data_IF_651379967456
#
_entry.id   IF_651379967456
#
_cell.length_a   1.000
_cell.length_b   1.000
_cell.length_c   1.000
_cell.angle_alpha   90.00
_cell.angle_beta   90.00
_cell.angle_gamma   90.00
#
_symmetry.space_group_name_H-M   'P 1'
#
loop_
_entity.id
_entity.type
_entity.pdbx_description
1 polymer ?
#
# COMPACT_ATOMS: atom_id res chain seq x y z
N UNK A 1 -27.93 34.49 9.71
CA UNK A 1 -27.12 33.43 9.57
C UNK A 1 -25.70 33.74 8.42
N UNK A 2 -24.59 33.01 8.18
CA UNK A 2 -24.00 33.19 7.51
C UNK A 2 -24.01 32.86 6.01
N UNK A 3 -23.97 33.20 5.18
CA UNK A 3 -24.11 32.19 3.43
C UNK A 3 -22.94 31.44 3.52
N UNK A 4 -23.37 30.57 3.43
CA UNK A 4 -21.96 29.14 3.01
C UNK A 4 -21.41 29.08 1.79
N UNK A 5 -20.44 29.71 1.45
CA UNK A 5 -19.74 29.42 -0.43
C UNK A 5 -18.39 28.33 0.09
N UNK A 6 -18.64 27.77 -0.74
CA UNK A 6 -17.17 26.54 -1.27
C UNK A 6 -16.66 26.90 -2.19
N UNK A 7 -15.01 26.47 -1.77
CA UNK A 7 -14.14 26.48 -3.23
C UNK A 7 -14.59 25.25 -3.62
N UNK A 8 -14.33 25.03 -4.90
CA UNK A 8 -14.75 24.09 -5.49
C UNK A 8 -13.30 22.95 -5.84
N UNK A 9 -12.34 23.89 -5.89
CA UNK A 9 -10.98 22.74 -5.84
C UNK A 9 -10.60 21.75 -4.46
N UNK A 10 -10.74 22.51 -3.64
CA UNK A 10 -10.75 22.12 -2.29
C UNK A 10 -11.97 21.07 -1.98
N UNK A 11 -13.34 21.79 -2.45
CA UNK A 11 -14.57 20.13 -2.24
C UNK A 11 -13.84 18.74 -3.23
N UNK A 12 -13.11 19.07 -4.17
CA UNK A 12 -12.15 18.01 -5.54
C UNK A 12 -11.54 17.31 -4.49
N UNK A 13 -10.63 18.09 -3.82
CA UNK A 13 -9.63 17.42 -3.20
C UNK A 13 -9.67 16.83 -1.76
N UNK A 14 -11.03 17.16 -1.59
CA UNK A 14 -11.37 16.61 -0.31
C UNK A 14 -11.88 15.13 -0.69
N UNK A 15 -12.52 14.88 -1.85
CA UNK A 15 -13.24 14.03 -2.42
C UNK A 15 -11.80 12.58 -2.50
N UNK A 16 -11.15 13.45 -3.14
CA UNK A 16 -9.88 12.58 -4.05
C UNK A 16 -8.95 12.25 -2.53
N UNK A 17 -8.78 12.50 -1.52
CA UNK A 17 -8.18 12.48 -0.45
C UNK A 17 -8.94 11.14 0.17
N UNK A 18 -10.05 11.26 0.42
CA UNK A 18 -11.07 10.13 0.65
C UNK A 18 -10.89 8.95 0.08
N UNK A 19 -10.65 9.29 -1.33
CA UNK A 19 -11.03 7.65 -2.22
C UNK A 19 -9.12 7.62 -2.00
N UNK A 20 -8.56 7.84 -2.13
CA UNK A 20 -7.33 7.94 -1.65
C UNK A 20 -6.46 6.77 -0.79
N UNK A 21 -7.00 7.25 0.46
CA UNK A 21 -7.02 6.78 1.67
C UNK A 21 -8.12 5.56 1.99
N UNK A 22 -9.38 5.72 1.41
CA UNK A 22 -10.22 3.94 1.03
C UNK A 22 -9.10 3.25 0.20
N UNK A 23 -8.59 3.54 -0.92
CA UNK A 23 -7.84 2.52 -1.59
C UNK A 23 -6.45 2.08 -0.51
N UNK A 24 -5.79 2.68 -0.17
CA UNK A 24 -4.66 2.77 0.59
C UNK A 24 -4.82 1.68 1.69
N UNK A 25 -5.79 2.10 2.35
CA UNK A 25 -6.45 0.96 3.15
C UNK A 25 -7.47 -0.56 2.94
N UNK A 26 -7.78 -0.50 1.91
CA UNK A 26 -8.40 -2.06 1.28
C UNK A 26 -6.89 -2.47 0.52
N UNK A 27 -6.24 -1.94 -0.22
CA UNK A 27 -5.05 -2.65 -0.41
C UNK A 27 -4.12 -2.78 0.72
N UNK A 28 -4.17 -2.25 1.44
CA UNK A 28 -3.06 -2.44 3.07
C UNK A 28 -3.53 -3.66 3.74
N UNK A 29 -5.08 -3.87 3.68
CA UNK A 29 -5.60 -5.11 3.96
C UNK A 29 -5.70 -6.30 2.99
N UNK A 30 -5.16 -6.12 2.04
CA UNK A 30 -4.34 -7.12 0.75
C UNK A 30 -3.79 -8.71 1.47
N UNK A 31 -4.94 -9.73 1.12
CA UNK A 31 -4.10 -10.80 1.09
C UNK A 31 -3.71 -11.15 2.56
N UNK A 32 -4.30 -10.27 3.81
CA UNK A 32 -3.66 -10.74 4.91
C UNK A 32 -4.18 -12.11 6.06
N UNK A 33 -5.01 -12.67 5.15
CA UNK A 33 -5.58 -14.08 5.60
C UNK A 33 -4.12 -15.25 5.46
N UNK A 34 -3.46 -14.86 4.67
CA UNK A 34 -2.15 -15.81 4.51
C UNK A 34 -0.91 -15.52 5.34
N UNK A 35 -1.07 -14.25 5.95
CA UNK A 35 0.72 -13.98 7.08
C UNK A 35 0.02 -14.07 8.15
N UNK A 36 0.85 -14.00 8.96
CA UNK A 36 1.35 -14.22 10.25
C UNK A 36 0.15 -13.49 11.02
N UNK A 37 -0.10 -14.05 12.35
CA UNK A 37 -1.01 -12.71 13.12
C UNK A 37 -0.21 -11.37 13.48
N UNK A 38 0.71 -11.30 14.04
CA UNK A 38 1.64 -10.17 14.08
C UNK A 38 1.84 -9.33 12.71
N UNK A 39 2.50 -9.54 11.43
CA UNK A 39 2.04 -8.83 10.13
C UNK A 39 1.05 -8.16 10.39
N UNK A 40 0.05 -9.40 10.25
CA UNK A 40 -1.45 -8.85 9.92
C UNK A 40 -2.22 -7.84 11.18
N UNK A 41 -1.94 -8.21 12.25
CA UNK A 41 -2.04 -6.85 13.52
C UNK A 41 -1.20 -5.58 12.75
N UNK A 42 -0.02 -5.36 12.41
CA UNK A 42 0.63 -4.06 11.82
C UNK A 42 -0.35 -3.50 10.59
N UNK A 43 -0.29 -4.47 9.65
CA UNK A 43 -1.01 -4.75 8.51
C UNK A 43 -2.60 -3.74 8.76
N UNK A 44 -2.93 -3.91 9.94
CA UNK A 44 -4.22 -3.55 10.03
C UNK A 44 -4.04 -2.08 10.79
N UNK A 45 -3.24 -2.17 11.61
CA UNK A 45 -2.55 -0.85 12.24
C UNK A 45 -2.53 0.32 11.50
N UNK A 46 -1.70 0.31 10.11
CA UNK A 46 -1.67 1.05 9.18
C UNK A 46 -2.58 1.36 8.34
N UNK A 47 -3.20 0.16 7.99
CA UNK A 47 -4.78 0.23 7.53
C UNK A 47 -5.38 1.98 8.20
N UNK A 48 -5.41 1.21 9.49
CA UNK A 48 -6.56 1.42 10.47
C UNK A 48 -6.09 3.66 10.38
N UNK A 49 -5.10 3.86 10.56
CA UNK A 49 -4.31 4.95 10.57
C UNK A 49 -4.55 5.75 9.21
N UNK A 50 -4.49 4.83 7.87
CA UNK A 50 -4.03 5.29 6.60
C UNK A 50 -6.07 5.74 6.43
N UNK A 51 -7.28 5.05 6.71
CA UNK A 51 -8.38 5.19 6.46
C UNK A 51 -8.75 6.57 7.67
N UNK A 52 -8.65 6.26 9.04
CA UNK A 52 -9.14 7.33 9.84
C UNK A 52 -8.69 8.64 9.53
N UNK A 53 -7.13 8.79 9.22
CA UNK A 53 -6.09 9.72 9.27
C UNK A 53 -7.08 10.10 7.48
N UNK A 54 -7.21 9.86 6.54
CA UNK A 54 -8.00 10.03 5.72
C UNK A 54 -9.37 10.66 5.39
N UNK A 55 -10.17 9.84 6.19
CA UNK A 55 -11.71 10.20 6.98
C UNK A 55 -11.34 11.98 7.21
N UNK A 56 -10.54 11.89 8.71
CA UNK A 56 -9.98 13.19 9.27
C UNK A 56 -9.58 14.33 8.11
N UNK A 57 -8.58 14.01 7.35
CA UNK A 57 -8.29 15.04 6.46
C UNK A 57 -9.26 15.89 5.37
N UNK A 58 -10.04 14.18 5.07
CA UNK A 58 -11.04 14.70 4.17
C UNK A 58 -12.14 15.75 4.46
N UNK A 59 -12.61 15.85 6.08
CA UNK A 59 -13.36 16.43 6.70
C UNK A 59 -12.21 17.80 7.26
N UNK A 60 -11.51 17.81 7.14
CA UNK A 60 -10.67 19.38 7.36
C UNK A 60 -10.57 20.06 6.10
N UNK A 61 -9.77 19.43 4.97
CA UNK A 61 -9.91 19.55 3.58
C UNK A 61 -11.40 20.17 3.19
N UNK A 62 -12.09 19.69 3.76
CA UNK A 62 -13.29 20.48 3.10
C UNK A 62 -14.25 21.07 4.02
N UNK A 63 -13.66 21.40 5.12
CA UNK A 63 -13.64 22.17 6.15
C UNK A 63 -13.34 23.57 5.69
N UNK A 64 -12.38 23.53 5.08
CA UNK A 64 -11.30 24.87 3.85
C UNK A 64 -11.64 25.07 3.04
N UNK A 65 -12.62 24.36 2.51
CA UNK A 65 -13.04 24.87 1.21
C UNK A 65 -13.89 25.74 1.47
N UNK A 66 -14.61 25.54 2.65
CA UNK A 66 -16.20 26.10 3.48
C UNK A 66 -15.39 27.83 3.27
N UNK A 67 -15.91 28.97 2.79
CA UNK A 67 -15.81 29.99 2.92
C UNK A 67 -16.69 30.93 3.58
N UNK A 68 -16.13 31.32 4.84
CA UNK A 68 -17.29 32.03 5.39
C UNK A 68 -16.58 33.80 5.80
N UNK A 69 -17.83 34.64 5.70
CA UNK A 69 -16.82 36.07 6.08
C UNK A 69 -16.55 36.21 7.61
N UNK A 70 -16.12 35.43 8.22
CA UNK A 70 -15.51 35.48 9.60
C UNK A 70 -14.46 34.43 9.54
N UNK A 71 -13.47 35.23 10.75
CA UNK A 71 -12.35 33.87 11.13
C UNK A 71 -12.57 33.16 12.00
N UNK A 72 -12.31 31.97 11.57
CA UNK A 72 -12.45 30.68 12.51
C UNK A 72 -11.42 30.60 12.96
N UNK A 73 -11.18 29.47 14.46
CA UNK A 73 -10.04 28.98 14.56
C UNK A 73 -10.62 27.51 15.42
N UNK A 74 -9.72 26.46 15.73
CA UNK A 74 -9.75 25.39 16.16
C UNK A 74 -9.49 24.86 17.23
N UNK A 75 -10.37 24.27 18.18
CA UNK A 75 -9.22 23.81 19.56
C UNK A 75 -8.55 22.60 19.31
N UNK A 76 -7.45 22.47 19.47
CA UNK A 76 -6.67 21.36 18.88
C UNK A 76 -7.11 19.94 19.48
N UNK A 77 -7.20 20.00 20.73
CA UNK A 77 -8.07 18.73 21.45
C UNK A 77 -8.81 18.05 21.17
N UNK A 78 -9.96 18.92 20.38
CA UNK A 78 -11.32 18.31 19.52
C UNK A 78 -10.75 17.61 18.28
N UNK A 79 -9.95 18.54 17.77
CA UNK A 79 -9.44 18.01 16.80
C UNK A 79 -8.66 17.22 16.58
N UNK A 80 -7.41 16.90 17.25
CA UNK A 80 -7.28 15.36 17.57
C UNK A 80 -7.95 14.61 18.16
N UNK A 81 -8.62 14.73 18.91
CA UNK A 81 -9.47 13.60 19.23
C UNK A 81 -10.54 13.09 18.06
N UNK A 82 -10.86 13.92 17.35
CA UNK A 82 -11.90 13.66 16.23
C UNK A 82 -10.97 12.60 15.17
N UNK A 83 -9.80 12.94 14.57
CA UNK A 83 -8.98 11.80 14.47
C UNK A 83 -8.33 10.52 15.08
N UNK A 84 -8.24 10.87 16.38
CA UNK A 84 -8.07 10.01 16.88
C UNK A 84 -9.37 8.67 17.31
N UNK A 85 -10.68 9.35 17.70
CA UNK A 85 -11.80 8.19 16.81
C UNK A 85 -11.89 7.84 16.05
N UNK A 86 -12.08 8.33 14.77
CA UNK A 86 -11.75 7.98 13.19
C UNK A 86 -10.70 6.80 13.28
N UNK A 87 -9.76 6.77 13.64
CA UNK A 87 -8.52 6.17 13.29
C UNK A 87 -8.98 4.69 14.22
N UNK A 88 -9.45 4.62 15.49
CA UNK A 88 -9.88 3.46 16.28
C UNK A 88 -11.55 2.93 16.18
N UNK A 89 -12.37 3.86 15.68
CA UNK A 89 -13.11 2.67 15.37
C UNK A 89 -13.51 2.06 14.14
N UNK A 90 -12.70 2.49 12.67
CA UNK A 90 -12.64 2.16 11.90
C UNK A 90 -11.50 0.89 12.18
N UNK A 91 -10.37 1.45 12.88
CA UNK A 91 -9.94 -0.14 13.09
C UNK A 91 -10.33 -1.33 13.58
N UNK A 92 -11.48 -0.71 14.46
CA UNK A 92 -11.87 -1.55 15.15
C UNK A 92 -12.77 -2.43 14.13
N UNK A 93 -13.76 -1.70 13.31
CA UNK A 93 -14.37 -2.84 11.86
C UNK A 93 -13.35 -3.45 10.68
N UNK A 94 -12.17 -2.39 10.71
CA UNK A 94 -11.21 -3.59 10.43
C UNK A 94 -10.55 -4.84 11.20
N UNK A 95 -10.37 -4.75 12.36
CA UNK A 95 -9.81 -6.10 12.98
C UNK A 95 -11.43 -6.83 13.01
N UNK A 96 -12.59 -6.56 13.63
CA UNK A 96 -13.64 -7.47 13.21
C UNK A 96 -13.86 -8.28 11.69
N UNK A 97 -13.07 -7.46 10.47
CA UNK A 97 -13.44 -8.28 9.40
C UNK A 97 -11.68 -9.64 9.17
N UNK A 98 -10.89 -9.19 9.85
CA UNK A 98 -9.71 -9.98 9.39
C UNK A 98 -9.55 -10.93 10.66
N UNK A 99 -9.66 -10.77 11.36
CA UNK A 99 -9.51 -11.45 12.68
C UNK A 99 -10.85 -12.84 12.95
N UNK A 100 -11.98 -12.70 11.67
CA UNK A 100 -12.94 -13.79 11.98
C UNK A 100 -13.54 -13.82 10.77
N UNK A 101 -14.70 -14.60 10.55
CA UNK A 101 -15.24 -14.99 8.93
C UNK A 101 -16.37 -13.98 8.74
N UNK A 102 -16.03 -13.73 6.94
CA UNK A 102 -16.54 -12.75 6.78
C UNK A 102 -17.73 -13.34 6.32
N UNK A 103 -18.83 -13.25 7.23
CA UNK A 103 -20.28 -13.75 6.82
C UNK A 103 -20.87 -12.03 6.72
N UNK A 104 -21.60 -12.33 5.98
CA UNK A 104 -23.20 -11.32 5.59
C UNK A 104 -23.21 -10.05 6.68
N UNK A 105 -23.81 -10.82 8.05
CA UNK A 105 -23.58 -9.86 9.21
C UNK A 105 -22.62 -9.35 9.84
N UNK A 106 -21.40 -9.76 9.88
CA UNK A 106 -20.07 -9.19 10.07
C UNK A 106 -19.64 -8.04 9.52
N UNK A 107 -19.75 -8.10 8.17
CA UNK A 107 -19.64 -7.43 6.91
C UNK A 107 -20.81 -5.78 7.34
N UNK A 108 -21.92 -6.42 8.08
CA UNK A 108 -22.73 -5.28 8.08
C UNK A 108 -22.52 -4.74 9.38
N UNK A 109 -21.93 -5.41 10.84
CA UNK A 109 -21.70 -4.85 11.41
C UNK A 109 -20.02 -3.97 11.47
N UNK A 110 -19.67 -4.33 10.46
CA UNK A 110 -18.23 -3.68 9.75
C UNK A 110 -18.71 -2.23 9.69
N UNK A 111 -19.49 -2.16 8.67
CA UNK A 111 -20.02 -1.34 7.55
C UNK A 111 -20.79 -0.34 8.57
N UNK A 112 -21.62 -0.67 9.66
CA UNK A 112 -21.58 0.53 10.88
C UNK A 112 -20.76 0.62 11.61
N UNK A 113 -20.01 0.35 12.08
CA UNK A 113 -18.93 0.67 13.34
C UNK A 113 -18.08 1.39 12.25
N UNK A 114 -18.27 1.66 10.92
CA UNK A 114 -17.37 2.85 9.78
C UNK A 114 -18.44 4.09 9.61
N UNK A 115 -19.41 3.56 9.52
CA UNK A 115 -20.54 4.70 9.05
C UNK A 115 -20.22 5.16 10.88
N UNK A 116 -20.23 5.19 11.78
CA UNK A 116 -20.13 5.19 13.34
C UNK A 116 -19.11 6.64 13.40
N UNK A 117 -17.81 5.73 13.20
CA UNK A 117 -16.81 6.36 13.27
C UNK A 117 -16.78 7.45 12.00
N UNK A 118 -16.92 7.82 11.20
CA UNK A 118 -17.13 8.76 10.04
C UNK A 118 -17.97 10.05 10.88
N UNK A 119 -19.57 9.35 10.79
CA UNK A 119 -20.27 10.47 11.87
C UNK A 119 -19.67 11.21 13.20
N UNK A 120 -19.25 9.94 14.40
CA UNK A 120 -18.89 10.72 15.49
C UNK A 120 -17.39 11.63 15.19
N UNK A 121 -16.13 11.43 14.42
CA UNK A 121 -15.33 12.03 13.43
C UNK A 121 -15.69 13.85 13.32
N UNK A 122 -17.08 13.92 12.67
CA UNK A 122 -17.80 14.60 11.69
C UNK A 122 -17.63 15.67 12.66
N UNK A 123 -19.08 15.45 13.17
CA UNK A 123 -19.42 16.02 14.80
C UNK A 123 -18.50 16.28 15.83
N UNK A 124 -17.31 15.81 15.82
CA UNK A 124 -16.41 16.02 17.05
C UNK A 124 -15.69 17.38 16.37
N UNK A 125 -14.93 17.09 15.32
CA UNK A 125 -14.75 17.56 14.76
C UNK A 125 -15.19 19.15 14.25
N UNK A 126 -16.35 19.07 13.96
CA UNK A 126 -17.05 20.61 13.97
C UNK A 126 -17.55 20.90 15.34
N UNK A 127 -17.31 20.59 16.17
CA UNK A 127 -17.45 20.84 18.00
C UNK A 127 -16.03 21.61 17.82
N UNK A 128 -15.40 21.55 16.96
CA UNK A 128 -13.52 22.08 17.68
C UNK A 128 -13.71 23.72 17.16
N UNK A 129 -14.64 23.56 16.14
CA UNK A 129 -14.55 25.25 15.88
C UNK A 129 -14.92 26.06 16.77
N UNK A 130 -13.95 27.17 16.80
CA UNK A 130 -14.07 28.22 17.89
C UNK A 130 -13.99 29.68 17.35
N UNK A 131 -14.03 31.05 17.97
CA UNK A 131 -14.04 32.28 17.74
C UNK A 131 -15.95 32.82 17.27
N UNK A 132 -15.89 33.86 16.30
CA UNK A 132 -16.63 34.57 16.33
C UNK A 132 -18.17 33.78 15.32
N UNK A 133 -18.41 32.48 15.40
CA UNK A 133 -19.02 31.90 14.72
C UNK A 133 -19.91 30.73 15.73
N UNK A 134 -21.01 30.79 16.18
CA UNK A 134 -21.63 29.59 16.67
C UNK A 134 -22.44 28.49 15.56
N UNK A 135 -21.74 26.94 15.55
CA UNK A 135 -22.38 26.09 14.80
C UNK A 135 -23.69 25.57 15.12
N UNK A 136 -24.71 25.33 14.82
CA UNK A 136 -25.68 24.68 15.20
C UNK A 136 -26.44 23.57 14.44
N UNK A 137 -27.00 22.14 15.14
CA UNK A 137 -26.89 21.20 14.07
C UNK A 137 -28.19 20.93 14.62
N UNK A 138 -29.36 20.75 13.25
CA UNK A 138 -30.60 20.33 13.34
C UNK A 138 -31.00 18.69 13.82
N UNK A 139 -31.64 18.64 14.88
CA UNK A 139 -31.41 16.74 15.17
C UNK A 139 -32.23 15.92 14.00
N UNK A 140 -32.51 16.56 13.21
CA UNK A 140 -33.28 16.12 11.58
C UNK A 140 -31.92 15.80 10.57
N UNK A 141 -31.42 17.23 10.36
CA UNK A 141 -30.15 16.79 9.98
C UNK A 141 -29.04 16.07 10.16
N UNK A 142 -28.57 15.81 11.95
CA UNK A 142 -27.94 14.75 12.21
C UNK A 142 -28.13 13.62 11.91
N UNK A 143 -29.74 13.19 12.15
CA UNK A 143 -30.48 11.92 12.09
C UNK A 143 -29.76 11.46 10.32
N UNK A 144 -30.40 12.36 9.52
CA UNK A 144 -30.29 11.59 8.04
C UNK A 144 -29.20 11.88 7.25
N UNK A 145 -28.19 12.82 7.73
CA UNK A 145 -26.58 12.56 7.59
C UNK A 145 -25.68 11.14 8.12
N UNK A 146 -26.55 10.83 9.51
CA UNK A 146 -25.88 9.87 10.04
C UNK A 146 -26.39 8.40 9.13
N UNK A 147 -27.37 8.46 8.81
CA UNK A 147 -28.30 7.51 7.81
C UNK A 147 -27.04 7.42 6.74
N UNK A 148 -27.74 8.68 6.37
CA UNK A 148 -26.77 8.44 4.94
C UNK A 148 -25.19 7.77 4.79
N UNK A 149 -24.68 8.47 6.02
CA UNK A 149 -23.01 7.70 6.17
C UNK A 149 -22.96 6.33 6.94
N UNK A 150 -23.90 6.05 7.83
CA UNK A 150 -23.52 4.81 7.88
C UNK A 150 -24.07 3.29 6.80
N UNK A 151 -25.27 4.17 5.81
CA UNK A 151 -25.74 3.07 5.16
C UNK A 151 -25.09 3.25 3.79
N UNK A 152 -24.61 4.26 3.38
CA UNK A 152 -23.52 3.97 2.59
C UNK A 152 -21.89 3.09 2.62
N UNK A 153 -21.83 3.64 3.77
CA UNK A 153 -20.47 2.32 4.35
C UNK A 153 -20.92 1.19 4.44
N UNK A 154 -22.12 0.63 4.46
CA UNK A 154 -22.89 -0.57 4.54
C UNK A 154 -22.37 -1.30 3.17
N UNK A 155 -22.80 -0.14 2.35
CA UNK A 155 -22.82 -0.56 1.14
C UNK A 155 -21.62 -1.05 0.12
N UNK A 156 -20.67 -0.05 0.64
CA UNK A 156 -19.43 0.08 0.33
C UNK A 156 -18.17 -0.94 1.31
N UNK A 157 -18.90 -0.90 2.37
CA UNK A 157 -17.77 -2.67 2.92
C UNK A 157 -18.60 -3.58 1.89
N UNK A 158 -19.32 -3.43 1.80
CA UNK A 158 -20.19 -5.09 1.23
C UNK A 158 -19.72 -5.45 -0.34
N UNK A 159 -19.72 -3.74 -0.71
CA UNK A 159 -18.81 -4.23 -2.21
C UNK A 159 -17.41 -4.72 -2.54
N UNK A 160 -16.63 -3.99 -1.04
CA UNK A 160 -15.08 -4.05 -1.24
C UNK A 160 -14.74 -5.78 -0.63
N UNK A 161 -15.47 -5.83 0.45
CA UNK A 161 -15.24 -7.30 0.99
C UNK A 161 -16.27 -8.48 0.26
N UNK A 162 -17.43 -8.61 0.27
CA UNK A 162 -17.94 -9.80 -0.54
C UNK A 162 -16.96 -10.52 -1.84
N UNK A 163 -16.51 -10.00 -2.74
CA UNK A 163 -15.62 -10.23 -3.80
C UNK A 163 -14.31 -9.72 -3.70
N UNK A 164 -13.18 -10.14 -3.18
CA UNK A 164 -12.00 -9.80 -3.60
C UNK A 164 -11.26 -9.86 -4.18
N UNK A 165 -11.83 -9.04 -5.31
CA UNK A 165 -11.15 -8.48 -7.18
C UNK A 165 -10.34 -7.15 -6.77
N UNK A 166 -9.29 -7.22 -7.61
CA UNK A 166 -8.88 -6.00 -8.17
C UNK A 166 -9.83 -4.88 -8.61
N UNK A 167 -10.66 -4.75 -9.15
CA UNK A 167 -12.08 -4.53 -9.73
C UNK A 167 -12.73 -4.11 -8.59
N UNK A 168 -13.21 -5.24 -7.74
CA UNK A 168 -13.69 -4.78 -6.56
C UNK A 168 -12.89 -3.81 -5.56
N UNK A 169 -11.71 -3.84 -5.19
CA UNK A 169 -11.41 -2.94 -4.32
C UNK A 169 -10.76 -1.45 -4.60
N UNK A 170 -10.60 -1.03 -6.19
CA UNK A 170 -10.96 0.09 -6.78
C UNK A 170 -12.47 0.62 -6.70
N UNK A 171 -13.60 0.01 -6.88
CA UNK A 171 -14.98 0.11 -6.81
C UNK A 171 -15.08 0.22 -5.40
N UNK A 172 -15.09 -0.57 -4.83
CA UNK A 172 -14.78 -0.06 -3.24
C UNK A 172 -14.32 0.94 -2.76
N UNK A 173 -13.19 1.42 -3.27
CA UNK A 173 -12.21 2.63 -2.26
C UNK A 173 -13.10 3.72 -2.98
N UNK A 174 -13.79 3.51 -4.19
CA UNK A 174 -14.64 4.91 -4.62
C UNK A 174 -15.39 5.01 -4.14
N UNK A 175 -16.18 4.11 -4.01
CA UNK A 175 -17.96 4.01 -2.61
C UNK A 175 -17.55 4.64 -1.37
N UNK A 176 -16.37 3.89 -0.88
CA UNK A 176 -16.26 4.43 0.24
C UNK A 176 -15.73 5.80 0.59
N UNK A 177 -15.01 6.49 -0.49
CA UNK A 177 -14.46 7.74 -0.64
C UNK A 177 -15.78 8.71 -0.84
N UNK A 178 -16.58 8.63 -1.49
CA UNK A 178 -18.05 9.08 -1.80
C UNK A 178 -18.43 8.95 -0.82
N UNK A 179 -18.89 7.92 0.42
CA UNK A 179 -19.74 7.64 1.51
C UNK A 179 -19.39 8.17 2.60
N UNK A 180 -17.80 8.43 2.81
CA UNK A 180 -17.40 9.41 3.90
C UNK A 180 -17.77 10.68 3.41
N UNK A 181 -17.57 11.45 2.10
CA UNK A 181 -17.83 12.58 1.56
C UNK A 181 -19.03 12.90 1.11
N UNK A 182 -20.22 12.24 0.64
CA UNK A 182 -21.70 12.50 1.42
C UNK A 182 -22.46 12.54 2.35
N UNK A 183 -21.95 11.88 3.59
CA UNK A 183 -21.73 12.28 4.47
C UNK A 183 -21.40 13.56 5.14
N UNK A 184 -20.17 14.00 5.28
CA UNK A 184 -19.71 15.04 5.33
C UNK A 184 -20.60 16.32 4.74
N UNK A 185 -20.55 16.41 3.47
CA UNK A 185 -21.55 17.37 2.87
C UNK A 185 -23.19 17.55 2.72
N UNK A 186 -23.38 16.38 2.90
CA UNK A 186 -25.32 16.22 3.72
C UNK A 186 -25.68 16.91 5.40
N UNK A 187 -24.37 16.40 6.15
CA UNK A 187 -24.00 17.02 7.24
C UNK A 187 -23.83 18.72 6.98
N UNK A 188 -23.32 18.91 6.19
CA UNK A 188 -22.59 20.28 5.96
C UNK A 188 -23.96 21.24 5.37
N UNK A 189 -25.18 20.88 4.71
CA UNK A 189 -26.12 21.61 4.33
C UNK A 189 -26.96 21.88 5.08
N UNK A 190 -26.92 20.94 6.35
CA UNK A 190 -28.22 20.98 7.48
C UNK A 190 -27.48 21.69 8.60
N UNK A 191 -26.41 21.91 8.38
CA UNK A 191 -25.58 22.72 9.36
C UNK A 191 -25.89 24.66 9.49
N UNK A 192 -25.89 24.61 10.22
CA UNK A 192 -26.46 26.41 10.42
C UNK A 192 -25.06 27.32 11.12
N UNK A 193 -24.43 28.24 10.49
CA UNK A 193 -23.27 28.93 11.10
C UNK A 193 -23.92 30.35 11.60
N UNK A 194 -23.99 30.76 12.64
CA UNK A 194 -24.31 32.37 13.00
C UNK A 194 -23.53 32.82 13.99
N UNK A 195 -23.46 33.97 13.32
CA UNK A 195 -22.47 35.15 13.99
C UNK A 195 -22.89 35.39 15.89
N UNK A 196 -22.02 35.39 16.25
CA UNK A 196 -21.86 35.77 18.05
C UNK A 196 -21.56 36.97 18.21
N UNK A 197 -22.36 37.54 18.86
CA UNK A 197 -21.98 39.48 19.07
C UNK A 197 -21.36 39.69 20.54
N UNK A 198 -20.81 38.39 21.38
CA UNK A 198 -20.13 38.06 22.46
C UNK A 198 -19.02 37.97 21.94
N UNK A 199 -18.01 38.41 22.31
CA UNK A 199 -16.44 38.14 21.92
C UNK A 199 -16.21 37.06 22.83
N UNK A 200 -15.97 35.57 22.72
CA UNK A 200 -15.30 34.84 22.97
C UNK A 200 -14.01 34.86 23.64
N UNK A 201 -13.46 35.22 24.75
CA UNK A 201 -12.44 35.92 25.27
C UNK A 201 -11.77 34.29 25.22
N UNK A 202 -11.65 33.34 24.10
CA UNK A 202 -10.56 31.98 24.57
C UNK A 202 -9.25 31.96 25.17
N UNK A 203 -9.32 32.07 26.22
CA UNK A 203 -7.69 32.25 26.15
C UNK A 203 -7.36 30.45 26.63
N UNK A 204 -7.23 29.88 25.28
CA UNK A 204 -6.63 27.92 24.89
C UNK A 204 -5.92 28.37 23.79
N UNK A 205 -4.90 27.70 23.53
CA UNK A 205 -4.24 27.21 22.29
C UNK A 205 -4.82 27.40 21.30
N UNK A 206 -5.81 27.94 19.76
CA UNK A 206 -6.21 27.54 19.06
C UNK A 206 -5.49 27.18 18.03
N UNK A 207 -5.70 26.31 16.99
CA UNK A 207 -4.96 26.03 15.91
C UNK A 207 -5.58 27.00 14.93
N UNK A 208 -4.73 27.76 14.25
CA UNK A 208 -5.28 29.07 12.96
C UNK A 208 -5.53 28.32 12.02
N UNK A 209 -6.31 28.81 10.90
CA UNK A 209 -6.86 27.47 9.49
C UNK A 209 -5.45 27.15 8.59
N UNK A 210 -4.51 28.17 8.72
CA UNK A 210 -3.12 28.08 8.15
C UNK A 210 -2.38 27.04 9.16
N UNK A 211 -2.39 27.17 10.40
CA UNK A 211 -1.75 25.61 10.77
C UNK A 211 -2.28 24.47 10.61
N UNK A 212 -3.55 24.56 10.55
CA UNK A 212 -4.08 23.48 10.73
C UNK A 212 -4.16 22.71 8.95
N UNK A 213 -4.13 23.60 8.18
CA UNK A 213 -3.74 23.37 6.46
C UNK A 213 -2.70 22.52 6.49
N UNK A 214 -1.46 23.29 6.94
CA UNK A 214 -0.28 22.33 6.79
C UNK A 214 -0.37 21.32 7.17
N UNK A 215 -0.99 20.86 8.73
CA UNK A 215 -0.84 19.86 9.14
C UNK A 215 -1.74 18.71 8.40
N UNK A 216 -2.64 19.17 8.07
CA UNK A 216 -3.96 18.36 6.87
C UNK A 216 -3.02 18.08 5.65
N UNK A 217 -2.45 19.22 4.99
CA UNK A 217 -1.38 19.20 4.31
C UNK A 217 -0.46 17.90 3.81
N UNK A 218 0.49 17.76 5.07
CA UNK A 218 1.19 16.72 5.57
C UNK A 218 0.54 15.35 5.35
N UNK A 219 -0.25 15.54 6.21
CA UNK A 219 -1.25 14.33 6.36
C UNK A 219 -1.91 13.29 5.14
N UNK A 220 -2.20 14.66 4.26
CA UNK A 220 -3.15 14.51 2.47
C UNK A 220 -1.91 14.07 1.98
N UNK A 221 -0.26 14.27 2.28
CA UNK A 221 1.21 14.12 1.18
C UNK A 221 1.33 12.52 1.79
N UNK A 222 1.29 12.28 2.96
CA UNK A 222 1.47 10.87 3.51
C UNK A 222 0.08 9.73 2.60
N UNK A 223 -0.81 10.39 2.61
CA UNK A 223 -1.75 9.17 2.01
C UNK A 223 -1.54 9.48 0.60
N UNK A 224 -1.15 10.23 -0.13
CA UNK A 224 -0.69 9.88 -1.56
C UNK A 224 0.59 9.27 -1.58
N UNK A 225 1.17 9.75 -0.77
CA UNK A 225 2.73 8.53 -1.50
C UNK A 225 2.40 7.42 -1.10
N UNK A 226 1.55 7.00 -0.11
CA UNK A 226 0.88 5.38 0.18
C UNK A 226 0.20 5.07 -0.67
N UNK A 227 -0.64 5.58 -1.26
CA UNK A 227 -1.41 5.30 -2.42
C UNK A 227 -0.76 5.23 -3.22
N UNK A 228 0.11 5.87 -3.66
CA UNK A 228 1.24 6.32 -5.14
C UNK A 228 2.21 4.88 -4.92
N UNK A 229 2.65 4.01 -4.23
CA UNK A 229 3.22 3.00 -3.53
C UNK A 229 2.47 1.88 -3.54
N UNK A 230 0.98 2.00 -3.26
CA UNK A 230 0.09 0.93 -3.25
C UNK A 230 -0.17 0.67 -4.83
N UNK A 231 -0.68 1.69 -5.68
CA UNK A 231 -1.10 2.03 -6.70
C UNK A 231 -0.76 0.96 -7.71
N UNK A 232 0.94 1.38 -7.59
CA UNK A 232 2.26 0.51 -9.16
C UNK A 232 1.52 -0.62 -8.29
N UNK A 233 1.39 -1.29 -9.99
CA UNK A 233 1.27 -3.12 -9.23
C UNK A 233 2.74 -3.34 -9.40
N UNK A 234 3.32 -3.37 -8.02
CA UNK A 234 4.43 -3.76 -7.39
C UNK A 234 4.08 -5.42 -8.30
N UNK A 235 4.73 -6.44 -9.15
CA UNK A 235 5.53 -7.43 -8.43
C UNK A 235 5.24 -7.97 -7.19
N UNK A 236 4.28 -7.83 -6.71
CA UNK A 236 4.32 -8.18 -4.86
C UNK A 236 4.34 -9.83 -5.51
N UNK A 237 5.75 -10.17 -5.47
CA UNK A 237 5.98 -11.64 -5.86
C UNK A 237 5.05 -12.17 -5.15
N UNK A 238 4.95 -13.79 -6.34
CA UNK A 238 4.41 -15.01 -5.88
C UNK A 238 5.79 -16.10 -5.18
N UNK A 239 6.67 -14.74 -4.14
CA UNK A 239 7.81 -15.28 -3.50
C UNK A 239 6.79 -15.67 -2.01
N UNK A 240 6.04 -14.90 -1.56
CA UNK A 240 4.77 -15.27 -0.46
C UNK A 240 4.68 -16.39 -0.38
N UNK A 241 4.27 -17.42 -1.56
CA UNK A 241 3.52 -18.44 -1.57
C UNK A 241 3.93 -20.34 -1.45
N UNK A 242 5.39 -19.86 -1.38
CA UNK A 242 6.12 -20.91 -1.14
C UNK A 242 6.16 -21.27 1.07
N UNK A 243 5.50 -22.92 0.84
CA UNK A 243 5.58 -23.74 1.36
C UNK A 243 4.78 -23.35 2.82
N UNK A 244 3.01 -24.21 3.11
CA UNK A 244 2.52 -24.28 4.27
C UNK A 244 2.23 -25.77 3.69
N UNK A 245 2.88 -27.19 3.82
CA UNK A 245 2.02 -28.07 3.17
C UNK A 245 1.28 -28.74 4.36
N UNK A 246 -0.08 -29.16 4.06
CA UNK A 246 -0.99 -29.57 5.15
C UNK A 246 -0.61 -31.03 4.81
N UNK A 247 0.21 -31.70 6.14
CA UNK A 247 0.11 -33.02 6.59
C UNK A 247 -1.29 -33.49 6.20
N UNK A 248 -1.05 -35.14 6.31
CA UNK A 248 -2.33 -35.88 5.82
C UNK A 248 -3.25 -35.96 6.36
N UNK A 249 -4.77 -36.14 5.63
CA UNK A 249 -5.85 -36.89 6.45
C UNK A 249 -6.11 -37.22 5.22
N UNK A 250 -6.44 -38.74 5.71
CA UNK A 250 -6.60 -39.72 4.41
C UNK A 250 -8.22 -39.96 4.97
N UNK A 251 -8.99 -39.97 3.63
CA UNK A 251 -10.57 -40.76 3.59
C UNK A 251 -11.27 -40.42 2.07
N UNK A 252 -11.43 -41.73 1.65
CA UNK A 252 -12.35 -42.08 0.40
C UNK A 252 -13.47 -41.31 0.04
N UNK A 253 -14.27 -41.03 -1.04
CA UNK A 253 -14.82 -42.06 -1.59
C UNK A 253 -15.10 -41.22 -3.31
N UNK A 254 -14.67 -41.79 -4.50
CA UNK A 254 -15.05 -41.98 -5.89
C UNK A 254 -16.23 -40.69 -6.47
N UNK A 255 -15.78 -40.46 -7.66
CA UNK A 255 -16.50 -39.51 -8.56
C UNK A 255 -17.20 -40.52 -9.54
N UNK A 256 -18.36 -40.40 -10.44
CA UNK A 256 -18.65 -40.67 -11.68
C UNK A 256 -20.67 -39.95 -11.75
N UNK A 257 -20.81 -39.43 -13.32
CA UNK A 257 -22.05 -38.61 -13.62
C UNK A 257 -22.42 -37.46 -13.43
N UNK A 258 -21.42 -37.05 -14.22
CA UNK A 258 -21.92 -35.40 -14.65
C UNK A 258 -21.20 -34.95 -15.67
N UNK A 259 -19.95 -35.41 -15.76
CA UNK A 259 -19.19 -35.18 -17.06
C UNK A 259 -19.62 -35.47 -18.15
N UNK A 260 -20.64 -36.16 -18.54
CA UNK A 260 -21.15 -37.07 -19.55
C UNK A 260 -22.11 -36.30 -20.62
N UNK A 261 -22.92 -35.23 -20.13
CA UNK A 261 -23.83 -35.06 -20.38
C UNK A 261 -24.11 -33.09 -21.12
N UNK A 262 -22.45 -32.42 -21.46
CA UNK A 262 -22.41 -31.21 -22.05
C UNK A 262 -21.69 -31.20 -23.35
N UNK A 263 -21.12 -32.61 -23.65
CA UNK A 263 -20.55 -32.38 -24.74
C UNK A 263 -20.49 -32.92 -26.38
N UNK A 264 -21.97 -32.52 -26.12
CA UNK A 264 -23.02 -32.52 -27.63
C UNK A 264 -23.62 -30.96 -27.67
N UNK A 265 -22.79 -30.48 -28.39
CA UNK A 265 -23.64 -29.05 -29.53
C UNK A 265 -22.72 -27.75 -29.57
N UNK A 266 -21.80 -27.65 -30.06
CA UNK A 266 -22.13 -26.14 -31.01
C UNK A 266 -20.38 -26.64 -31.54
N UNK A 267 -19.96 -25.99 -33.15
CA UNK A 267 -18.77 -25.64 -33.31
C UNK A 267 -17.79 -25.00 -33.51
N UNK A 268 -16.34 -25.23 -33.90
CA UNK A 268 -15.43 -24.27 -32.81
C UNK A 268 -14.94 -23.47 -33.98
N UNK A 269 -15.08 -22.17 -33.62
CA UNK A 269 -14.12 -21.14 -33.95
C UNK A 269 -13.28 -20.59 -32.91
N UNK A 270 -13.22 -21.42 -32.12
CA UNK A 270 -12.05 -21.05 -30.27
C UNK A 270 -11.00 -21.19 -31.43
N UNK A 271 -10.55 -22.29 -31.68
CA UNK A 271 -9.20 -23.08 -31.91
C UNK A 271 -8.30 -22.75 -32.80
N UNK A 272 -8.43 -21.59 -33.05
CA UNK A 272 -7.32 -20.99 -34.23
C UNK A 272 -6.91 -19.72 -33.64
N UNK A 273 -7.74 -19.07 -32.63
CA UNK A 273 -7.16 -17.88 -32.26
C UNK A 273 -6.25 -18.18 -30.33
N UNK A 274 -7.09 -19.49 -30.11
CA UNK A 274 -6.01 -20.19 -28.99
C UNK A 274 -4.52 -20.37 -29.25
N UNK A 275 -4.08 -21.35 -30.71
CA UNK A 275 -3.05 -21.73 -31.03
C UNK A 275 -1.80 -20.23 -31.40
N UNK A 276 -2.09 -19.19 -31.40
CA UNK A 276 -1.81 -17.68 -32.01
C UNK A 276 -1.20 -17.08 -30.31
N UNK A 277 -2.38 -17.47 -29.09
CA UNK A 277 -2.13 -16.33 -28.24
C UNK A 277 -1.26 -17.80 -27.14
N UNK A 278 -0.78 -19.18 -27.02
CA UNK A 278 -0.48 -19.87 -26.66
C UNK A 278 1.62 -19.76 -27.08
N UNK A 279 1.18 -19.34 -28.10
CA UNK A 279 3.30 -19.58 -28.84
C UNK A 279 3.51 -17.91 -28.50
N UNK A 280 3.15 -17.30 -27.79
CA UNK A 280 3.80 -15.47 -27.54
C UNK A 280 4.79 -15.16 -26.20
N UNK A 281 5.00 -15.83 -24.86
CA UNK A 281 5.74 -16.13 -23.47
C UNK A 281 5.73 -17.35 -23.25
N UNK A 282 6.96 -17.85 -23.74
CA UNK A 282 8.14 -18.25 -23.30
C UNK A 282 9.19 -17.26 -24.44
N UNK A 283 9.02 -15.88 -23.50
CA UNK A 283 10.57 -15.06 -23.49
C UNK A 283 11.51 -15.86 -23.23
N UNK A 284 12.27 -16.62 -23.39
CA UNK A 284 13.67 -16.55 -23.01
C UNK A 284 14.02 -15.36 -22.68
N UNK A 285 14.49 -15.37 -20.89
CA UNK A 285 15.08 -14.30 -20.44
C UNK A 285 16.21 -13.98 -21.37
N UNK A 286 16.90 -13.19 -22.33
CA UNK A 286 17.63 -12.58 -22.68
C UNK A 286 18.87 -12.64 -22.05
N UNK A 287 19.90 -13.38 -22.16
CA UNK A 287 20.96 -13.09 -21.14
C UNK A 287 21.03 -11.13 -21.55
N UNK A 288 21.17 -10.32 -20.81
CA UNK A 288 21.66 -8.75 -20.83
C UNK A 288 23.21 -8.61 -20.69
N UNK A 289 23.64 -8.27 -21.93
CA UNK A 289 24.95 -7.79 -22.23
C UNK A 289 25.50 -6.16 -21.19
N UNK A 290 24.72 -6.13 -20.77
CA UNK A 290 24.72 -4.73 -19.66
C UNK A 290 23.74 -4.08 -18.73
N UNK A 291 24.43 -4.11 -17.75
CA UNK A 291 23.57 -3.42 -16.25
C UNK A 291 23.16 -2.12 -16.48
N UNK A 292 22.13 -1.54 -15.86
CA UNK A 292 21.88 -0.58 -15.44
C UNK A 292 22.52 -0.13 -14.16
N UNK A 293 23.36 1.11 -14.52
CA UNK A 293 23.17 1.98 -12.93
C UNK A 293 23.29 3.51 -12.84
N UNK A 294 23.10 3.69 -11.71
CA UNK A 294 22.61 5.46 -11.13
C UNK A 294 23.90 6.37 -11.34
N UNK A 295 24.05 7.03 -11.90
CA UNK A 295 25.50 8.46 -11.52
C UNK A 295 24.59 9.66 -11.71
N UNK A 296 24.78 10.41 -11.14
CA UNK A 296 24.32 12.02 -11.28
C UNK A 296 23.10 12.19 -11.75
N UNK A 297 22.36 11.46 -11.34
CA UNK A 297 21.30 11.56 -12.12
C UNK A 297 20.91 10.79 -12.99
N UNK A 298 21.81 10.25 -13.63
CA UNK A 298 21.70 9.39 -15.00
C UNK A 298 21.32 8.43 -14.84
N UNK A 299 20.55 7.37 -15.96
CA UNK A 299 21.00 5.88 -15.86
C UNK A 299 22.00 5.75 -17.04
N UNK A 300 23.21 5.08 -16.69
CA UNK A 300 24.59 4.22 -17.39
C UNK A 300 23.71 3.25 -17.26
N UNK A 301 25.12 2.34 -18.63
CA UNK A 301 24.71 0.92 -19.05
C UNK A 301 26.27 0.41 -18.70
N UNK A 302 26.35 -0.54 -17.92
CA UNK A 302 27.74 -1.17 -17.86
C UNK A 302 27.72 -2.38 -18.42
N UNK A 303 28.94 -2.66 -19.30
CA UNK A 303 28.94 -3.94 -19.96
C UNK A 303 29.06 -5.21 -18.93
N UNK A 304 28.91 -6.06 -18.94
CA UNK A 304 28.92 -7.41 -17.80
C UNK A 304 30.15 -7.78 -17.73
N UNK A 305 30.81 -7.97 -19.10
CA UNK A 305 32.24 -8.29 -18.84
C UNK A 305 33.50 -7.05 -17.75
N UNK A 306 32.91 -5.87 -17.30
CA UNK A 306 33.31 -5.08 -16.83
C UNK A 306 32.55 -5.33 -15.35
N UNK A 307 32.17 -5.76 -14.70
CA UNK A 307 31.46 -6.34 -13.45
C UNK A 307 32.49 -7.17 -13.00
N UNK A 308 33.22 -6.72 -11.59
CA UNK A 308 33.79 -7.68 -10.86
C UNK A 308 33.20 -8.02 -10.15
N UNK A 309 32.20 -7.59 -9.12
CA UNK A 309 31.30 -7.99 -8.03
C UNK A 309 30.41 -7.51 -8.10
N UNK A 310 28.94 -8.01 -7.89
CA UNK A 310 27.95 -7.64 -7.33
C UNK A 310 27.57 -7.38 -5.45
N UNK A 311 27.24 -6.44 -5.21
CA UNK A 311 26.86 -6.47 -3.62
C UNK A 311 25.49 -6.72 -3.50
N UNK A 312 24.65 -7.18 -2.43
CA UNK A 312 22.79 -6.95 -2.02
C UNK A 312 23.19 -6.19 -1.15
N UNK A 313 22.22 -4.38 -1.09
CA UNK A 313 21.90 -4.03 0.09
C UNK A 313 20.45 -4.04 -0.15
N UNK A 314 19.96 -4.72 1.00
CA UNK A 314 18.48 -4.61 1.08
C UNK A 314 17.61 -4.80 -0.54
N UNK A 315 16.93 -4.23 -0.88
CA UNK A 315 16.22 -4.25 -2.16
C UNK A 315 16.80 -3.43 -3.11
N UNK A 316 18.00 -3.29 -3.92
CA UNK A 316 19.12 -2.86 -4.35
C UNK A 316 20.09 -3.59 -4.36
N UNK A 317 21.52 -3.14 -5.39
CA UNK A 317 22.46 -3.36 -5.56
C UNK A 317 23.21 -2.76 -6.08
N UNK A 318 24.81 -3.30 -5.24
CA UNK A 318 25.98 -1.92 -5.54
C UNK A 318 27.10 -2.73 -6.44
N UNK A 319 26.91 -2.62 -7.63
CA UNK A 319 28.29 -3.18 -8.62
C UNK A 319 29.61 -2.61 -8.66
N UNK A 320 30.28 -3.44 -8.48
CA UNK A 320 32.03 -2.93 -8.46
C UNK A 320 32.66 -3.45 -9.98
N UNK A 321 33.07 -2.22 -10.63
CA UNK A 321 33.90 -2.34 -11.82
C UNK A 321 35.85 -1.64 -11.09
N UNK A 322 36.55 -1.62 -12.04
CA UNK A 322 37.92 -1.56 -11.74
C UNK A 322 37.69 0.15 -11.25
N UNK A 323 36.90 1.23 -11.56
CA UNK A 323 36.92 2.52 -11.39
C UNK A 323 36.03 2.85 -10.10
N UNK A 324 35.11 1.55 -9.30
CA UNK A 324 34.86 1.79 -8.34
C UNK A 324 33.19 1.34 -8.09
N UNK A 325 32.32 2.07 -7.37
CA UNK A 325 31.18 0.85 -6.95
C UNK A 325 30.20 2.04 -7.27
N UNK A 326 29.06 0.99 -8.15
CA UNK A 326 27.65 1.93 -8.52
C UNK A 326 26.28 1.46 -8.02
N UNK A 327 25.48 2.22 -8.18
CA UNK A 327 24.30 2.02 -7.15
C UNK A 327 23.28 1.69 -8.59
N UNK A 328 22.95 0.00 -8.30
CA UNK A 328 21.97 -0.30 -9.74
C UNK A 328 20.64 -0.94 -8.55
N UNK A 329 19.47 -0.54 -9.06
CA UNK A 329 17.63 -0.83 -8.91
C UNK A 329 17.65 -2.29 -8.70
N UNK A 330 18.37 -2.72 -9.21
CA UNK A 330 18.10 -4.16 -9.77
C UNK A 330 18.34 -5.43 -8.02
N UNK A 331 17.91 -6.06 -7.76
CA UNK A 331 17.90 -7.18 -6.72
C UNK A 331 18.85 -7.92 -6.94
N UNK A 332 19.55 -8.39 -6.60
CA UNK A 332 20.70 -9.42 -6.37
C UNK A 332 20.11 -10.89 -7.65
N UNK A 333 18.61 -10.67 -6.98
CA UNK A 333 18.24 -12.13 -7.45
C UNK A 333 17.57 -11.73 -9.55
N UNK A 334 17.42 -10.54 -9.59
CA UNK A 334 16.67 -9.90 -10.33
C UNK A 334 18.23 -9.91 -11.53
N UNK A 335 19.24 -9.36 -11.02
CA UNK A 335 20.67 -9.46 -11.58
C UNK A 335 21.34 -11.14 -12.18
N UNK A 336 21.49 -11.61 -10.69
CA UNK A 336 21.22 -13.41 -10.96
C UNK A 336 20.91 -14.09 -12.27
N UNK A 337 19.79 -13.75 -12.26
CA UNK A 337 18.68 -14.01 -13.12
C UNK A 337 19.02 -13.37 -14.84
N UNK A 338 19.39 -12.02 -14.73
CA UNK A 338 19.94 -11.39 -16.05
C UNK A 338 21.27 -12.16 -16.68
N UNK A 339 22.19 -11.94 -15.92
CA UNK A 339 23.63 -12.33 -16.24
C UNK A 339 23.53 -14.03 -16.69
N UNK A 340 24.69 -14.39 -17.11
CA UNK A 340 25.38 -15.27 -18.05
C UNK A 340 25.65 -16.36 -16.75
N UNK A 341 24.61 -17.75 -16.23
CA UNK A 341 25.73 -18.46 -15.22
C UNK A 341 26.66 -18.28 -15.53
N UNK A 342 27.19 -18.60 -16.35
CA UNK A 342 28.66 -19.38 -16.70
C UNK A 342 29.70 -18.20 -16.32
N UNK A 343 29.58 -17.35 -16.74
CA UNK A 343 30.26 -16.24 -16.12
C UNK A 343 30.49 -15.55 -14.74
N UNK A 344 29.05 -15.56 -14.40
CA UNK A 344 28.69 -15.08 -12.65
C UNK A 344 28.14 -16.04 -11.95
N UNK A 345 28.72 -15.82 -10.41
CA UNK A 345 28.89 -17.45 -9.36
C UNK A 345 28.55 -16.23 -8.33
N UNK A 346 27.32 -17.15 -7.99
CA UNK A 346 26.94 -16.57 -6.50
C UNK A 346 27.80 -17.09 -4.66
N UNK A 347 28.78 -16.29 -4.49
CA UNK A 347 29.55 -16.68 -3.67
C UNK A 347 29.20 -16.94 -2.17
N UNK A 348 28.20 -16.17 -1.74
CA UNK A 348 27.47 -15.80 -0.56
C UNK A 348 25.89 -15.40 -1.18
N UNK A 349 25.04 -15.42 -0.29
CA UNK A 349 23.63 -14.68 -0.35
C UNK A 349 23.29 -13.66 -0.65
N UNK A 350 24.74 -12.42 -0.21
CA UNK A 350 24.58 -11.12 -0.70
C UNK A 350 25.64 -10.76 -2.02
N UNK A 351 26.27 -11.99 -2.17
CA UNK A 351 27.23 -11.26 -3.13
C UNK A 351 27.35 -12.32 -4.48
N UNK A 352 27.21 -11.82 -6.05
CA UNK A 352 27.83 -12.34 -6.95
C UNK A 352 28.76 -12.17 -7.70
N UNK A 353 29.57 -12.81 -8.50
CA UNK A 353 31.27 -12.37 -8.61
C UNK A 353 31.18 -13.00 -10.15
N UNK A 354 32.02 -12.38 -10.92
CA UNK A 354 32.67 -12.75 -12.43
C UNK A 354 33.84 -13.21 -12.27
N UNK A 355 33.75 -14.47 -12.24
CA UNK A 355 34.68 -15.54 -12.50
C UNK A 355 35.96 -15.34 -13.07
N UNK A 356 35.63 -14.67 -14.57
CA UNK A 356 36.86 -14.09 -15.34
C UNK A 356 37.61 -13.19 -14.40
N UNK A 357 37.61 -12.83 -13.52
CA UNK A 357 37.78 -11.80 -12.39
C UNK A 357 38.81 -12.40 -11.53
N UNK A 358 38.41 -13.57 -11.11
CA UNK A 358 39.12 -13.95 -10.11
C UNK A 358 40.59 -13.96 -9.95
N UNK A 359 41.18 -13.47 -9.22
CA UNK A 359 42.90 -13.82 -8.98
C UNK A 359 43.22 -14.22 -7.61
N UNK A 360 42.33 -14.99 -6.89
CA UNK A 360 42.59 -15.47 -6.20
C UNK A 360 41.67 -15.71 -5.33
N UNK A 361 41.93 -17.56 -4.13
CA UNK A 361 41.33 -17.63 -3.42
C UNK A 361 41.81 -18.16 -2.22
N UNK A 362 41.35 -17.76 -0.71
CA UNK A 362 41.82 -18.27 0.07
C UNK A 362 40.65 -19.05 1.03
N UNK A 363 41.29 -20.49 1.15
CA UNK A 363 40.36 -21.03 2.32
C UNK A 363 40.80 -21.03 3.69
N UNK A 364 40.01 -21.16 4.53
CA UNK A 364 40.24 -20.81 6.26
C UNK A 364 39.12 -21.60 7.16
N UNK A 365 39.50 -22.62 6.99
CA UNK A 365 38.81 -23.90 7.27
C UNK A 365 37.24 -24.08 6.47
N UNK A 366 35.91 -23.54 7.00
CA UNK A 366 35.11 -23.78 6.66
C UNK A 366 34.70 -22.34 5.96
N UNK A 367 35.45 -21.40 6.19
CA UNK A 367 35.06 -20.15 5.35
C UNK A 367 36.09 -19.79 4.09
N UNK A 368 35.29 -19.57 3.26
CA UNK A 368 36.15 -19.00 2.17
C UNK A 368 35.80 -17.37 1.50
N UNK A 369 37.09 -17.10 0.66
CA UNK A 369 37.10 -15.74 0.54
C UNK A 369 37.64 -15.59 -1.48
N UNK A 370 36.75 -15.12 -1.64
CA UNK A 370 37.65 -14.54 -3.57
C UNK A 370 38.17 -13.56 -3.56
N UNK A 371 39.51 -13.34 -3.96
CA UNK A 371 40.50 -11.83 -4.45
C UNK A 371 39.75 -11.70 -5.69
N UNK A 372 38.96 -10.08 -6.65
CA UNK A 372 38.49 -10.08 -7.33
C UNK A 372 39.34 -8.89 -8.09
N UNK A 373 39.99 -9.02 -9.44
CA UNK A 373 40.46 -8.02 -10.27
C UNK A 373 42.20 -8.06 -9.12
N UNK A 374 43.60 -8.03 -10.44
CA UNK A 374 44.68 -7.81 -10.03
C UNK A 374 44.84 -6.72 -9.29
N UNK A 375 45.54 -6.32 -8.21
CA UNK A 375 46.23 -5.11 -7.32
C UNK A 375 44.42 -4.13 -6.90
N UNK A 376 43.38 -4.87 -7.10
CA UNK A 376 41.83 -3.77 -6.61
C UNK A 376 42.06 -3.78 -5.23
N UNK A 377 42.44 -5.21 -4.31
CA UNK A 377 41.92 -5.46 -2.76
C UNK A 377 40.72 -6.08 -2.27
N UNK A 378 39.68 -6.50 -3.65
CA UNK A 378 38.75 -6.76 -3.17
C UNK A 378 38.53 -8.27 -2.81
N UNK A 379 38.39 -8.33 -1.65
CA UNK A 379 38.34 -9.46 -0.68
C UNK A 379 36.20 -9.69 -1.01
N UNK A 380 35.89 -10.73 -1.50
CA UNK A 380 34.34 -11.44 -1.34
C UNK A 380 34.30 -12.91 -0.60
N UNK A 381 33.01 -12.35 0.28
CA UNK A 381 33.19 -13.91 0.90
C UNK A 381 32.78 -14.98 0.67
N UNK A 382 32.74 -16.28 0.90
CA UNK A 382 32.50 -16.99 0.37
C UNK A 382 31.67 -17.88 1.25
N UNK A 383 30.60 -18.30 1.31
CA UNK A 383 29.41 -19.26 2.03
C UNK A 383 29.55 -20.85 2.69
N UNK A 384 29.53 -20.97 3.54
CA UNK A 384 29.58 -22.74 3.62
C UNK A 384 28.92 -23.45 2.90
N UNK A 385 27.92 -23.24 2.08
CA UNK A 385 26.55 -23.97 1.51
C UNK A 385 27.14 -23.91 0.28
N UNK A 386 28.38 -22.90 0.11
CA UNK A 386 28.85 -22.51 -1.72
C UNK A 386 29.82 -23.15 -1.96
N UNK A 387 31.01 -23.45 -0.92
CA UNK A 387 32.40 -23.38 -0.99
C UNK A 387 32.64 -24.62 -1.96
N UNK A 388 32.22 -25.88 -1.34
CA UNK A 388 32.15 -26.67 -2.52
C UNK A 388 32.07 -26.29 -3.90
N UNK A 389 31.02 -25.86 -4.44
CA UNK A 389 30.64 -25.57 -5.64
C UNK A 389 31.60 -24.45 -6.09
N UNK A 390 32.00 -23.06 -5.36
CA UNK A 390 32.96 -22.23 -5.93
C UNK A 390 34.64 -23.36 -6.05
N UNK A 391 34.88 -24.02 -5.12
CA UNK A 391 36.20 -24.81 -5.64
C UNK A 391 36.48 -25.43 -6.71
N UNK A 392 34.96 -26.33 -7.25
CA UNK A 392 34.83 -27.13 -8.38
C UNK A 392 35.06 -26.32 -9.40
N UNK A 393 34.73 -25.21 -9.45
CA UNK A 393 34.48 -24.08 -10.53
C UNK A 393 35.74 -23.34 -10.52
N UNK A 394 36.44 -22.92 -9.63
CA UNK A 394 37.79 -22.92 -10.08
C UNK A 394 38.63 -23.56 -9.75
N UNK A 395 38.56 -24.93 -10.12
CA UNK A 395 39.29 -26.20 -10.64
C UNK A 395 40.91 -26.35 -9.39
N UNK A 396 39.93 -26.33 -8.03
CA UNK A 396 40.88 -26.69 -6.83
C UNK A 396 40.43 -27.61 -6.09
N UNK A 397 39.16 -28.57 -6.90
CA UNK A 397 38.96 -30.23 -6.31
C UNK A 397 38.69 -30.86 -7.51
#
# INVERSE_FOLDING_TARGET
MIEVRYDPWLVAASVAVAVMAAFTCLRLTSGLSATSTDVRKARIAEAAIALGGGIWSMHFVAMMAVQLNVVIFYDPLRTLGSALIAVLVTGTALLLLHFGERTPGRIVVAGCLTGIGIVAMHYLGMSAITGNCLVAFGPWGVALASAIGIGASILAMEMAYRKRTRRATLTGSVLLGLAVSAMHYSAMAFTTFRLTDSPSVTAVPALSQGSLALIVALAAFVICGLFLLMAVPGEMSAADAGDVRPEAAVGRTAPARLAERVAARLPDQSAVLSKAFVRGRQTAVAQVTRIPYEKDNTIRFLPSSAILAVRAEGHYTRIQDAQGEFFCPWSISRIEAALDPETFLRTHRSYLVNRQHISGFRKSGDKGACFLGEGTGLEVPVSRGRLQQVEALLGLT
#
